data_IF_564014517562
#
_entry.id   IF_564014517562
#
_cell.length_a   1.000
_cell.length_b   1.000
_cell.length_c   1.000
_cell.angle_alpha   90.00
_cell.angle_beta   90.00
_cell.angle_gamma   90.00
#
_symmetry.space_group_name_H-M   'P 1'
#
loop_
_entity.id
_entity.type
_entity.pdbx_description
1 polymer ?
#
# COMPACT_ATOMS: atom_id res chain seq x y z
N UNK A 6 -17.48 7.15 9.14
CA UNK A 6 -16.21 7.73 8.70
C UNK A 6 -15.13 6.66 8.59
N UNK A 7 -15.24 5.63 9.43
CA UNK A 7 -14.25 4.55 9.41
C UNK A 7 -14.26 3.83 8.06
N UNK A 8 -15.44 3.54 7.53
CA UNK A 8 -15.52 2.85 6.24
C UNK A 8 -14.91 3.68 5.13
N UNK A 9 -15.17 5.00 5.14
CA UNK A 9 -14.64 5.86 4.09
C UNK A 9 -13.12 5.84 4.08
N UNK A 10 -12.50 5.80 5.25
CA UNK A 10 -11.04 5.86 5.35
C UNK A 10 -10.41 4.67 4.62
N UNK A 11 -10.70 3.45 5.08
CA UNK A 11 -10.04 2.27 4.54
C UNK A 11 -10.34 2.05 3.06
N UNK A 12 -11.37 2.70 2.53
CA UNK A 12 -11.75 2.46 1.14
C UNK A 12 -10.63 2.86 0.18
N UNK A 13 -9.96 3.99 0.46
CA UNK A 13 -8.96 4.52 -0.48
C UNK A 13 -7.65 4.90 0.20
N UNK A 14 -7.37 4.39 1.40
CA UNK A 14 -6.10 4.72 2.04
C UNK A 14 -4.91 4.21 1.22
N UNK A 15 -4.99 2.96 0.75
CA UNK A 15 -3.89 2.34 0.02
C UNK A 15 -4.35 1.61 -1.22
N UNK A 16 -5.63 1.73 -1.59
CA UNK A 16 -6.13 1.02 -2.76
C UNK A 16 -5.94 1.85 -4.04
N UNK A 17 -6.06 3.18 -3.94
CA UNK A 17 -5.91 4.01 -5.14
C UNK A 17 -4.50 3.91 -5.71
N UNK A 18 -3.49 3.85 -4.84
CA UNK A 18 -2.11 3.78 -5.30
C UNK A 18 -1.88 2.56 -6.16
N UNK A 19 -2.33 1.38 -5.70
CA UNK A 19 -2.04 0.13 -6.37
C UNK A 19 -3.11 -0.25 -7.39
N UNK A 20 -4.20 0.52 -7.47
CA UNK A 20 -5.29 0.15 -8.37
C UNK A 20 -4.82 0.06 -9.81
N UNK A 21 -3.97 1.00 -10.23
CA UNK A 21 -3.54 1.04 -11.62
C UNK A 21 -2.53 -0.06 -11.94
N UNK A 22 -1.76 -0.50 -10.94
CA UNK A 22 -0.77 -1.54 -11.14
C UNK A 22 -1.32 -2.94 -10.87
N UNK A 23 -2.58 -3.05 -10.44
CA UNK A 23 -3.16 -4.36 -10.17
C UNK A 23 -3.21 -5.24 -11.42
N UNK A 24 -3.66 -4.75 -12.58
CA UNK A 24 -3.64 -5.63 -13.77
C UNK A 24 -2.26 -6.15 -14.12
N UNK A 25 -1.21 -5.39 -13.84
CA UNK A 25 0.14 -5.86 -14.08
C UNK A 25 0.43 -7.12 -13.26
N UNK A 26 0.12 -7.07 -11.95
CA UNK A 26 0.32 -8.23 -11.11
C UNK A 26 -0.63 -9.37 -11.49
N UNK A 27 -1.84 -9.06 -11.95
CA UNK A 27 -2.75 -10.10 -12.40
C UNK A 27 -2.18 -10.83 -13.61
N UNK A 28 -1.61 -10.09 -14.57
CA UNK A 28 -0.98 -10.74 -15.71
C UNK A 28 0.24 -11.54 -15.29
N UNK A 29 1.00 -11.03 -14.32
CA UNK A 29 2.16 -11.76 -13.83
C UNK A 29 1.77 -13.05 -13.13
N UNK A 30 0.60 -13.07 -12.48
CA UNK A 30 0.18 -14.21 -11.67
C UNK A 30 -0.78 -15.15 -12.38
N UNK A 31 -1.46 -14.69 -13.43
CA UNK A 31 -2.60 -15.40 -13.98
C UNK A 31 -3.89 -15.01 -13.30
N UNK A 32 -5.00 -15.38 -13.94
CA UNK A 32 -6.31 -14.99 -13.42
C UNK A 32 -6.65 -15.75 -12.14
N UNK A 33 -6.49 -17.07 -12.15
CA UNK A 33 -6.87 -17.87 -10.98
C UNK A 33 -6.02 -17.50 -9.78
N UNK A 34 -4.69 -17.51 -9.96
CA UNK A 34 -3.80 -17.17 -8.86
C UNK A 34 -4.02 -15.74 -8.40
N UNK A 35 -4.26 -14.82 -9.35
CA UNK A 35 -4.52 -13.43 -8.95
C UNK A 35 -5.74 -13.30 -8.08
N UNK A 36 -6.84 -13.94 -8.47
CA UNK A 36 -8.07 -13.86 -7.67
C UNK A 36 -7.85 -14.50 -6.30
N UNK A 37 -7.21 -15.68 -6.28
CA UNK A 37 -7.00 -16.36 -5.01
C UNK A 37 -6.13 -15.55 -4.07
N UNK A 38 -5.05 -14.96 -4.59
CA UNK A 38 -4.19 -14.13 -3.77
C UNK A 38 -4.91 -12.88 -3.30
N UNK A 39 -5.73 -12.28 -4.16
CA UNK A 39 -6.50 -11.12 -3.73
C UNK A 39 -7.37 -11.46 -2.53
N UNK A 40 -8.14 -12.55 -2.63
CA UNK A 40 -9.02 -12.93 -1.53
C UNK A 40 -8.22 -13.26 -0.27
N UNK A 41 -7.15 -14.05 -0.42
CA UNK A 41 -6.38 -14.47 0.73
C UNK A 41 -5.76 -13.29 1.45
N UNK A 42 -5.16 -12.36 0.69
CA UNK A 42 -4.51 -11.22 1.31
C UNK A 42 -5.51 -10.20 1.84
N UNK A 43 -6.70 -10.11 1.24
CA UNK A 43 -7.74 -9.31 1.85
C UNK A 43 -8.15 -9.86 3.21
N UNK A 44 -8.32 -11.17 3.31
CA UNK A 44 -8.62 -11.77 4.61
C UNK A 44 -7.50 -11.53 5.60
N UNK A 45 -6.25 -11.71 5.16
CA UNK A 45 -5.12 -11.51 6.07
C UNK A 45 -5.02 -10.05 6.52
N UNK A 46 -5.27 -9.12 5.61
CA UNK A 46 -5.24 -7.71 5.98
C UNK A 46 -6.33 -7.35 6.97
N UNK A 47 -7.54 -7.89 6.78
CA UNK A 47 -8.60 -7.66 7.74
C UNK A 47 -8.22 -8.23 9.11
N UNK A 48 -7.62 -9.42 9.13
CA UNK A 48 -7.21 -10.02 10.39
C UNK A 48 -6.16 -9.16 11.09
N UNK A 49 -5.17 -8.67 10.33
CA UNK A 49 -4.12 -7.85 10.93
C UNK A 49 -4.68 -6.52 11.43
N UNK A 50 -5.65 -5.95 10.71
CA UNK A 50 -6.29 -4.74 11.18
C UNK A 50 -7.03 -5.00 12.49
N UNK A 51 -7.72 -6.14 12.59
CA UNK A 51 -8.37 -6.49 13.85
C UNK A 51 -7.34 -6.62 14.97
N UNK A 52 -6.20 -7.25 14.69
CA UNK A 52 -5.16 -7.40 15.70
C UNK A 52 -4.67 -6.04 16.17
N UNK A 53 -4.42 -5.13 15.24
CA UNK A 53 -3.94 -3.80 15.60
C UNK A 53 -4.99 -3.07 16.44
N UNK A 54 -6.27 -3.20 16.06
CA UNK A 54 -7.32 -2.54 16.82
C UNK A 54 -7.40 -3.06 18.24
N UNK A 55 -7.33 -4.39 18.42
CA UNK A 55 -7.42 -4.94 19.76
C UNK A 55 -6.20 -4.54 20.57
N UNK A 56 -5.03 -4.47 19.94
CA UNK A 56 -3.84 -4.02 20.66
C UNK A 56 -3.97 -2.57 21.10
N UNK A 57 -4.50 -1.72 20.23
CA UNK A 57 -4.75 -0.32 20.60
C UNK A 57 -5.70 -0.24 21.78
N UNK A 58 -6.78 -1.00 21.73
CA UNK A 58 -7.77 -0.96 22.81
C UNK A 58 -7.15 -1.44 24.12
N UNK A 59 -6.36 -2.52 24.06
CA UNK A 59 -5.73 -3.03 25.27
C UNK A 59 -4.77 -2.01 25.86
N UNK A 60 -3.96 -1.36 25.01
CA UNK A 60 -3.03 -0.36 25.52
C UNK A 60 -3.79 0.81 26.14
N UNK A 61 -4.86 1.27 25.48
CA UNK A 61 -5.63 2.38 26.03
C UNK A 61 -6.23 2.03 27.37
N UNK A 62 -6.80 0.82 27.49
CA UNK A 62 -7.39 0.40 28.75
C UNK A 62 -6.33 0.31 29.84
N UNK A 63 -5.16 -0.25 29.51
CA UNK A 63 -4.08 -0.34 30.51
C UNK A 63 -3.64 1.05 30.97
N UNK A 64 -3.50 1.98 30.02
CA UNK A 64 -3.13 3.34 30.39
C UNK A 64 -4.19 3.98 31.28
N UNK A 65 -5.47 3.81 30.93
CA UNK A 65 -6.54 4.40 31.71
C UNK A 65 -6.69 3.82 33.11
N UNK A 66 -6.42 2.52 33.28
CA UNK A 66 -6.55 1.91 34.60
C UNK A 66 -5.64 2.58 35.61
N UNK A 67 -4.52 3.15 35.16
CA UNK A 67 -3.59 3.83 36.04
C UNK A 67 -3.63 5.33 35.80
N UNK A 74 -3.88 14.38 23.04
CA UNK A 74 -2.90 13.74 22.18
C UNK A 74 -3.53 12.56 21.44
N UNK A 75 -2.78 11.99 20.50
CA UNK A 75 -3.23 10.85 19.71
C UNK A 75 -2.26 9.70 19.93
N UNK A 76 -2.79 8.52 20.22
CA UNK A 76 -1.95 7.35 20.41
C UNK A 76 -1.30 6.96 19.08
N UNK A 77 -0.08 6.45 19.14
CA UNK A 77 0.67 6.05 17.97
C UNK A 77 1.15 4.62 18.15
N UNK A 78 1.39 3.94 17.03
CA UNK A 78 1.69 2.51 17.06
C UNK A 78 2.95 2.23 17.88
N UNK A 79 3.99 3.04 17.69
CA UNK A 79 5.20 2.83 18.47
C UNK A 79 4.93 3.05 19.96
N UNK A 80 4.04 3.98 20.29
CA UNK A 80 3.67 4.16 21.69
C UNK A 80 2.96 2.94 22.24
N UNK A 81 2.09 2.32 21.43
CA UNK A 81 1.40 1.11 21.86
C UNK A 81 2.40 0.00 22.11
N UNK A 82 3.36 -0.16 21.20
CA UNK A 82 4.38 -1.20 21.38
C UNK A 82 5.21 -0.92 22.62
N UNK A 83 5.56 0.34 22.87
CA UNK A 83 6.31 0.68 24.08
C UNK A 83 5.51 0.34 25.33
N UNK A 84 4.21 0.66 25.33
CA UNK A 84 3.40 0.37 26.50
C UNK A 84 3.22 -1.10 26.75
N UNK A 85 3.10 -1.90 25.68
CA UNK A 85 2.78 -3.31 25.81
C UNK A 85 4.04 -4.17 26.01
N UNK A 86 4.95 -4.14 25.04
CA UNK A 86 6.10 -5.04 25.03
C UNK A 86 7.33 -4.40 25.67
N UNK A 87 7.81 -3.30 25.12
CA UNK A 87 8.99 -2.66 25.65
C UNK A 87 9.55 -1.65 24.68
N UNK A 88 10.72 -1.12 25.03
CA UNK A 88 11.33 -0.06 24.24
C UNK A 88 11.94 -0.59 22.94
N UNK A 89 12.46 -1.82 22.95
CA UNK A 89 13.01 -2.39 21.72
C UNK A 89 11.94 -2.50 20.64
N UNK A 90 10.76 -2.99 21.02
CA UNK A 90 9.65 -3.07 20.07
C UNK A 90 9.22 -1.68 19.64
N UNK A 91 9.26 -0.71 20.56
CA UNK A 91 8.93 0.66 20.19
C UNK A 91 9.86 1.16 19.10
N UNK A 92 11.16 0.97 19.27
CA UNK A 92 12.12 1.42 18.26
C UNK A 92 11.91 0.69 16.94
N UNK A 93 11.70 -0.62 17.00
CA UNK A 93 11.50 -1.39 15.78
C UNK A 93 10.28 -0.87 15.02
N UNK A 94 9.15 -0.73 15.71
CA UNK A 94 7.95 -0.24 15.05
C UNK A 94 8.12 1.17 14.52
N UNK A 95 8.80 2.04 15.28
CA UNK A 95 9.02 3.41 14.83
C UNK A 95 9.83 3.43 13.54
N UNK A 96 10.93 2.68 13.50
CA UNK A 96 11.78 2.65 12.31
C UNK A 96 10.99 2.12 11.13
N UNK A 97 10.27 1.00 11.32
CA UNK A 97 9.55 0.41 10.21
C UNK A 97 8.46 1.35 9.70
N UNK A 98 7.71 1.98 10.60
CA UNK A 98 6.66 2.90 10.18
C UNK A 98 7.24 4.09 9.43
N UNK A 99 8.34 4.65 9.93
CA UNK A 99 8.94 5.81 9.28
C UNK A 99 9.43 5.47 7.88
N UNK A 100 10.13 4.34 7.74
CA UNK A 100 10.61 3.94 6.42
C UNK A 100 9.44 3.63 5.49
N UNK A 101 8.40 2.99 6.00
CA UNK A 101 7.24 2.70 5.18
C UNK A 101 6.57 3.98 4.70
N UNK A 102 6.44 4.97 5.57
CA UNK A 102 5.86 6.24 5.17
C UNK A 102 6.73 6.94 4.13
N UNK A 103 8.05 6.91 4.31
CA UNK A 103 8.94 7.54 3.33
C UNK A 103 8.80 6.89 1.97
N UNK A 104 8.77 5.55 1.92
CA UNK A 104 8.66 4.87 0.65
C UNK A 104 7.26 5.00 0.05
N UNK A 105 6.24 5.13 0.90
CA UNK A 105 4.91 5.43 0.40
C UNK A 105 4.85 6.79 -0.26
N UNK A 106 5.51 7.79 0.33
CA UNK A 106 5.60 9.09 -0.30
C UNK A 106 6.36 9.02 -1.62
N UNK A 107 7.44 8.24 -1.66
CA UNK A 107 8.19 8.06 -2.90
C UNK A 107 7.29 7.47 -3.98
N UNK A 108 6.54 6.42 -3.64
CA UNK A 108 5.66 5.78 -4.60
C UNK A 108 4.55 6.74 -5.03
N UNK A 109 4.07 7.56 -4.10
CA UNK A 109 3.03 8.53 -4.45
C UNK A 109 3.55 9.53 -5.47
N UNK A 110 4.78 10.03 -5.27
CA UNK A 110 5.35 10.95 -6.25
C UNK A 110 5.54 10.27 -7.60
N UNK A 111 6.01 9.02 -7.58
CA UNK A 111 6.19 8.28 -8.84
C UNK A 111 4.87 8.12 -9.56
N UNK A 112 3.81 7.76 -8.82
CA UNK A 112 2.49 7.60 -9.43
C UNK A 112 1.96 8.93 -9.95
N UNK A 113 2.19 10.01 -9.21
CA UNK A 113 1.77 11.33 -9.68
C UNK A 113 2.42 11.65 -11.03
N UNK A 114 3.73 11.44 -11.13
CA UNK A 114 4.42 11.73 -12.38
C UNK A 114 3.91 10.84 -13.50
N UNK A 115 3.75 9.54 -13.22
CA UNK A 115 3.30 8.61 -14.24
C UNK A 115 1.91 8.99 -14.76
N UNK A 116 1.01 9.35 -13.85
CA UNK A 116 -0.35 9.71 -14.27
C UNK A 116 -0.36 11.02 -15.04
N UNK A 117 0.34 12.04 -14.53
CA UNK A 117 0.31 13.34 -15.20
C UNK A 117 0.95 13.26 -16.58
N UNK A 118 1.85 12.29 -16.79
CA UNK A 118 2.47 12.17 -18.10
C UNK A 118 1.44 11.90 -19.19
N UNK A 119 0.42 11.09 -18.89
CA UNK A 119 -0.44 10.58 -19.95
C UNK A 119 -1.33 11.67 -20.53
N UNK A 120 -1.95 12.49 -19.69
CA UNK A 120 -2.82 13.55 -20.21
C UNK A 120 -2.01 14.58 -20.99
N UNK A 121 -0.81 14.90 -20.50
CA UNK A 121 0.09 15.82 -21.19
C UNK A 121 1.43 15.12 -21.35
N UNK A 122 1.70 14.63 -22.57
CA UNK A 122 2.90 13.86 -22.84
C UNK A 122 4.02 14.70 -23.46
N UNK A 123 3.87 16.03 -23.49
CA UNK A 123 4.90 16.88 -24.07
C UNK A 123 6.21 16.73 -23.32
N UNK A 124 6.16 16.70 -21.99
CA UNK A 124 7.33 16.56 -21.14
C UNK A 124 7.50 15.10 -20.74
N UNK A 125 8.72 14.59 -20.88
CA UNK A 125 8.99 13.22 -20.47
C UNK A 125 8.70 13.05 -18.97
N UNK A 126 8.68 11.80 -18.53
CA UNK A 126 8.32 11.51 -17.15
C UNK A 126 9.29 12.14 -16.16
N UNK A 127 10.58 12.22 -16.52
CA UNK A 127 11.56 12.78 -15.60
C UNK A 127 11.28 14.24 -15.30
N UNK A 128 10.96 15.03 -16.32
CA UNK A 128 10.63 16.44 -16.08
C UNK A 128 9.36 16.55 -15.26
N UNK A 129 8.39 15.66 -15.50
CA UNK A 129 7.16 15.70 -14.73
C UNK A 129 7.42 15.41 -13.25
N UNK A 130 8.29 14.45 -12.96
CA UNK A 130 8.60 14.18 -11.55
C UNK A 130 9.41 15.31 -10.94
N UNK A 131 10.28 15.96 -11.73
CA UNK A 131 10.93 17.18 -11.25
C UNK A 131 9.88 18.20 -10.81
N UNK A 132 8.93 18.49 -11.69
CA UNK A 132 7.92 19.51 -11.41
C UNK A 132 7.08 19.11 -10.20
N UNK A 133 6.71 17.83 -10.11
CA UNK A 133 5.85 17.41 -9.01
C UNK A 133 6.60 17.37 -7.69
N UNK A 134 7.88 17.02 -7.71
CA UNK A 134 8.68 17.12 -6.50
C UNK A 134 8.79 18.56 -6.03
N UNK A 135 9.00 19.48 -6.97
CA UNK A 135 9.01 20.90 -6.60
C UNK A 135 7.66 21.31 -6.03
N UNK A 136 6.57 20.80 -6.60
CA UNK A 136 5.24 21.18 -6.13
C UNK A 136 4.96 20.67 -4.73
N UNK A 137 5.30 19.40 -4.46
CA UNK A 137 5.07 18.83 -3.14
C UNK A 137 6.12 19.23 -2.12
N UNK A 138 7.22 19.85 -2.54
CA UNK A 138 8.12 20.46 -1.57
C UNK A 138 7.44 21.57 -0.79
N UNK A 139 6.35 22.12 -1.32
CA UNK A 139 5.60 23.16 -0.64
C UNK A 139 4.68 22.60 0.45
N UNK A 140 4.47 21.29 0.49
CA UNK A 140 3.69 20.70 1.57
C UNK A 140 4.32 20.98 2.93
N UNK A 141 5.63 21.27 2.95
CA UNK A 141 6.29 21.66 4.19
C UNK A 141 5.63 22.91 4.77
N UNK A 142 5.32 23.88 3.91
CA UNK A 142 4.65 25.09 4.38
C UNK A 142 3.29 24.79 4.97
N UNK A 143 2.64 23.71 4.53
CA UNK A 143 1.33 23.35 5.03
C UNK A 143 1.47 22.69 6.40
N UNK A 149 -9.59 16.82 7.19
CA UNK A 149 -9.29 15.42 6.93
C UNK A 149 -10.56 14.57 6.92
N UNK A 150 -11.44 14.83 7.89
CA UNK A 150 -12.68 14.06 7.97
C UNK A 150 -13.54 14.28 6.74
N UNK A 151 -13.66 15.52 6.28
CA UNK A 151 -14.48 15.82 5.11
C UNK A 151 -13.89 15.15 3.87
N UNK A 152 -12.57 15.21 3.71
CA UNK A 152 -11.93 14.60 2.55
C UNK A 152 -12.00 13.08 2.58
N UNK A 153 -12.33 12.49 3.73
CA UNK A 153 -12.42 11.03 3.80
C UNK A 153 -13.48 10.50 2.85
N UNK A 154 -14.65 11.15 2.81
CA UNK A 154 -15.67 10.76 1.86
C UNK A 154 -15.21 10.99 0.43
N UNK A 155 -14.55 12.11 0.18
CA UNK A 155 -14.15 12.44 -1.20
C UNK A 155 -13.23 11.37 -1.77
N UNK A 156 -12.25 10.93 -0.99
CA UNK A 156 -11.33 9.91 -1.48
C UNK A 156 -12.04 8.64 -1.90
N UNK A 157 -13.15 8.31 -1.24
CA UNK A 157 -13.97 7.18 -1.67
C UNK A 157 -14.53 7.41 -3.06
N UNK A 158 -15.00 8.64 -3.34
CA UNK A 158 -15.61 8.92 -4.62
C UNK A 158 -14.60 8.94 -5.76
N UNK A 159 -13.37 9.38 -5.50
CA UNK A 159 -12.39 9.48 -6.57
C UNK A 159 -11.73 8.15 -6.89
N UNK A 160 -11.73 7.20 -5.96
CA UNK A 160 -11.18 5.88 -6.22
C UNK A 160 -12.22 4.92 -6.79
N UNK A 161 -13.50 5.10 -6.45
CA UNK A 161 -14.54 4.23 -7.02
C UNK A 161 -14.72 4.49 -8.50
N UNK A 162 -14.58 5.75 -8.93
CA UNK A 162 -14.69 6.05 -10.35
C UNK A 162 -13.58 5.37 -11.14
N UNK A 163 -12.35 5.43 -10.65
CA UNK A 163 -11.24 4.80 -11.36
C UNK A 163 -11.40 3.29 -11.41
N UNK A 164 -11.79 2.68 -10.31
CA UNK A 164 -11.94 1.22 -10.28
C UNK A 164 -13.03 0.75 -11.22
N UNK A 165 -14.15 1.48 -11.27
CA UNK A 165 -15.27 1.13 -12.14
C UNK A 165 -15.17 1.77 -13.52
N UNK A 166 -14.14 2.57 -13.77
CA UNK A 166 -13.85 3.03 -15.11
C UNK A 166 -12.92 2.07 -15.84
N UNK A 167 -11.98 1.45 -15.12
CA UNK A 167 -11.14 0.43 -15.72
C UNK A 167 -11.96 -0.79 -16.12
N UNK A 168 -12.93 -1.18 -15.30
CA UNK A 168 -13.77 -2.32 -15.63
C UNK A 168 -14.65 -2.04 -16.84
N UNK A 169 -15.36 -0.90 -16.82
CA UNK A 169 -16.31 -0.62 -17.90
C UNK A 169 -15.58 -0.35 -19.20
N UNK A 170 -14.54 0.48 -19.14
CA UNK A 170 -13.79 0.83 -20.35
C UNK A 170 -13.09 -0.38 -20.95
N UNK A 171 -12.50 -1.23 -20.10
CA UNK A 171 -11.79 -2.39 -20.61
C UNK A 171 -12.74 -3.36 -21.32
N UNK A 172 -13.91 -3.60 -20.74
CA UNK A 172 -14.88 -4.50 -21.36
C UNK A 172 -15.34 -3.94 -22.71
N UNK A 173 -15.58 -2.63 -22.78
CA UNK A 173 -15.98 -2.03 -24.05
C UNK A 173 -14.89 -2.17 -25.09
N UNK A 174 -13.63 -2.07 -24.67
CA UNK A 174 -12.52 -2.20 -25.61
C UNK A 174 -12.51 -3.58 -26.26
N UNK A 175 -12.74 -4.63 -25.48
CA UNK A 175 -12.79 -5.97 -25.99
C UNK A 175 -11.41 -6.57 -26.16
N UNK A 176 -11.38 -7.86 -26.46
CA UNK A 176 -10.14 -8.59 -26.67
C UNK A 176 -9.69 -8.45 -28.11
N UNK A 177 -8.40 -8.18 -28.30
CA UNK A 177 -7.84 -8.11 -29.63
C UNK A 177 -7.76 -9.51 -30.24
N UNK A 178 -7.53 -9.55 -31.55
CA UNK A 178 -7.46 -10.82 -32.25
C UNK A 178 -6.18 -11.60 -31.95
N UNK A 179 -5.20 -10.99 -31.26
CA UNK A 179 -3.92 -11.63 -31.02
C UNK A 179 -3.48 -11.59 -29.56
N UNK A 180 -4.35 -11.16 -28.64
CA UNK A 180 -3.97 -11.11 -27.23
C UNK A 180 -3.72 -12.52 -26.74
N UNK A 181 -2.60 -12.71 -26.04
CA UNK A 181 -2.23 -13.99 -25.46
C UNK A 181 -2.08 -13.84 -23.95
N UNK A 182 -2.78 -14.69 -23.21
CA UNK A 182 -2.71 -14.70 -21.74
C UNK A 182 -1.68 -15.78 -21.36
N UNK A 183 -0.43 -15.37 -21.22
CA UNK A 183 0.64 -16.32 -20.94
C UNK A 183 0.42 -17.01 -19.59
N UNK A 184 -0.02 -16.25 -18.58
CA UNK A 184 -0.18 -16.80 -17.25
C UNK A 184 1.15 -16.89 -16.54
N UNK A 185 1.21 -17.69 -15.47
CA UNK A 185 2.47 -17.82 -14.73
C UNK A 185 3.52 -18.57 -15.52
N UNK A 186 4.54 -17.86 -16.00
CA UNK A 186 5.63 -18.45 -16.77
C UNK A 186 6.94 -18.51 -16.01
N UNK A 187 7.20 -17.55 -15.13
CA UNK A 187 8.41 -17.52 -14.33
C UNK A 187 8.04 -17.27 -12.87
N UNK A 188 8.80 -17.89 -11.96
CA UNK A 188 8.52 -17.74 -10.54
C UNK A 188 8.76 -16.31 -10.07
N UNK A 189 9.74 -15.63 -10.66
CA UNK A 189 10.05 -14.26 -10.22
C UNK A 189 8.85 -13.35 -10.44
N UNK A 190 8.27 -13.39 -11.63
CA UNK A 190 7.11 -12.55 -11.93
C UNK A 190 5.91 -12.94 -11.07
N UNK A 191 5.70 -14.24 -10.87
CA UNK A 191 4.59 -14.70 -10.05
C UNK A 191 4.70 -14.15 -8.63
N UNK A 192 5.88 -14.24 -8.04
CA UNK A 192 6.04 -13.77 -6.67
C UNK A 192 6.05 -12.25 -6.60
N UNK A 193 6.52 -11.58 -7.65
CA UNK A 193 6.39 -10.12 -7.70
C UNK A 193 4.92 -9.71 -7.68
N UNK A 194 4.08 -10.39 -8.46
CA UNK A 194 2.66 -10.09 -8.43
C UNK A 194 2.04 -10.40 -7.08
N UNK A 195 2.43 -11.52 -6.47
CA UNK A 195 1.90 -11.87 -5.16
C UNK A 195 2.26 -10.80 -4.13
N UNK A 196 3.51 -10.32 -4.16
CA UNK A 196 3.91 -9.26 -3.24
C UNK A 196 3.19 -7.95 -3.55
N UNK A 197 2.91 -7.68 -4.83
CA UNK A 197 2.13 -6.50 -5.17
C UNK A 197 0.74 -6.57 -4.57
N UNK A 198 0.10 -7.74 -4.62
CA UNK A 198 -1.20 -7.91 -3.97
C UNK A 198 -1.06 -7.72 -2.46
N UNK A 199 -0.01 -8.30 -1.87
CA UNK A 199 0.24 -8.13 -0.44
C UNK A 199 0.31 -6.65 -0.08
N UNK A 200 1.05 -5.87 -0.86
CA UNK A 200 1.10 -4.43 -0.66
C UNK A 200 -0.28 -3.81 -0.84
N UNK A 201 -1.04 -4.28 -1.84
CA UNK A 201 -2.37 -3.74 -2.07
C UNK A 201 -3.23 -3.84 -0.83
N UNK A 202 -3.16 -4.97 -0.12
CA UNK A 202 -4.00 -5.21 1.04
C UNK A 202 -3.28 -4.92 2.35
N UNK A 203 -2.41 -3.91 2.35
CA UNK A 203 -1.76 -3.45 3.57
C UNK A 203 -2.21 -2.06 3.96
N UNK A 204 -3.43 -1.70 3.56
CA UNK A 204 -3.95 -0.37 3.84
C UNK A 204 -4.87 -0.33 5.04
N UNK A 205 -5.61 -1.42 5.27
CA UNK A 205 -6.48 -1.48 6.44
C UNK A 205 -5.67 -1.42 7.74
N UNK A 206 -4.45 -1.94 7.72
CA UNK A 206 -3.61 -1.88 8.91
C UNK A 206 -3.16 -0.47 9.27
N UNK A 207 -3.35 0.49 8.37
CA UNK A 207 -3.03 1.89 8.69
C UNK A 207 -3.75 2.28 9.97
N UNK A 208 -3.00 2.86 10.89
CA UNK A 208 -3.54 3.14 12.23
C UNK A 208 -4.45 4.36 12.32
N UNK A 209 -4.57 5.14 11.25
CA UNK A 209 -5.42 6.32 11.26
C UNK A 209 -6.87 5.91 11.45
N UNK A 210 -7.68 6.79 12.03
CA UNK A 210 -9.11 6.55 12.24
C UNK A 210 -9.33 5.29 13.09
N UNK A 211 -8.86 5.37 14.33
CA UNK A 211 -9.08 4.32 15.33
C UNK A 211 -9.77 4.96 16.52
N UNK A 212 -10.86 4.36 16.97
CA UNK A 212 -11.69 4.92 18.04
C UNK A 212 -10.84 5.39 19.23
N UNK A 222 -13.61 -5.98 14.20
CA UNK A 222 -15.06 -6.17 14.24
C UNK A 222 -15.59 -6.52 12.86
N UNK A 223 -16.64 -7.35 12.83
CA UNK A 223 -17.22 -7.74 11.54
C UNK A 223 -17.73 -6.53 10.77
N UNK A 224 -18.22 -5.51 11.46
CA UNK A 224 -18.71 -4.32 10.78
C UNK A 224 -17.58 -3.63 10.03
N UNK A 225 -16.40 -3.54 10.66
CA UNK A 225 -15.25 -2.96 9.97
C UNK A 225 -14.72 -3.86 8.87
N UNK A 226 -15.03 -5.16 8.92
CA UNK A 226 -14.64 -6.05 7.83
C UNK A 226 -15.39 -5.73 6.54
N UNK A 227 -16.52 -5.04 6.63
CA UNK A 227 -17.23 -4.60 5.43
C UNK A 227 -16.48 -3.53 4.66
N UNK A 228 -15.43 -2.95 5.24
CA UNK A 228 -14.58 -2.01 4.51
C UNK A 228 -13.66 -2.74 3.55
N UNK A 229 -13.15 -3.92 3.95
CA UNK A 229 -12.27 -4.66 3.07
C UNK A 229 -13.04 -5.35 1.95
N UNK A 230 -14.26 -5.80 2.21
CA UNK A 230 -15.06 -6.40 1.15
C UNK A 230 -15.40 -5.35 0.10
N UNK A 231 -15.63 -4.11 0.52
CA UNK A 231 -15.82 -3.03 -0.43
C UNK A 231 -14.55 -2.79 -1.24
N UNK A 232 -13.38 -2.84 -0.58
CA UNK A 232 -12.12 -2.70 -1.30
C UNK A 232 -11.97 -3.82 -2.32
N UNK A 233 -12.55 -4.98 -2.05
CA UNK A 233 -12.48 -6.09 -3.00
C UNK A 233 -13.35 -5.84 -4.22
N UNK A 234 -14.36 -4.97 -4.12
CA UNK A 234 -15.15 -4.62 -5.29
C UNK A 234 -14.40 -3.67 -6.22
N UNK A 235 -13.50 -2.85 -5.68
CA UNK A 235 -12.71 -1.96 -6.51
C UNK A 235 -11.57 -2.71 -7.20
N UNK A 236 -10.97 -3.68 -6.51
CA UNK A 236 -9.77 -4.35 -7.00
C UNK A 236 -10.07 -5.56 -7.87
N UNK A 237 -11.13 -6.32 -7.57
CA UNK A 237 -11.39 -7.56 -8.32
C UNK A 237 -11.84 -7.26 -9.74
N UNK A 238 -12.99 -6.62 -9.97
CA UNK A 238 -13.43 -6.39 -11.36
C UNK A 238 -12.47 -5.55 -12.17
N UNK A 239 -11.76 -4.61 -11.54
CA UNK A 239 -10.84 -3.75 -12.30
C UNK A 239 -9.65 -4.55 -12.81
N UNK A 240 -9.03 -5.36 -11.93
CA UNK A 240 -7.86 -6.13 -12.32
C UNK A 240 -8.23 -7.23 -13.31
N UNK A 241 -9.38 -7.88 -13.10
CA UNK A 241 -9.76 -8.99 -13.97
C UNK A 241 -10.19 -8.49 -15.35
N UNK A 242 -10.87 -7.34 -15.40
CA UNK A 242 -11.35 -6.83 -16.68
C UNK A 242 -10.22 -6.24 -17.50
N UNK A 243 -9.28 -5.54 -16.86
CA UNK A 243 -8.17 -4.95 -17.60
C UNK A 243 -7.25 -6.04 -18.13
N UNK A 244 -6.90 -7.00 -17.29
CA UNK A 244 -6.02 -8.09 -17.74
C UNK A 244 -6.71 -8.94 -18.81
N UNK A 245 -8.01 -9.19 -18.64
CA UNK A 245 -8.73 -10.01 -19.61
C UNK A 245 -8.73 -9.35 -20.99
N UNK A 246 -8.92 -8.04 -21.05
CA UNK A 246 -9.05 -7.35 -22.33
C UNK A 246 -7.71 -7.22 -23.03
N UNK A 247 -6.65 -6.90 -22.28
CA UNK A 247 -5.36 -6.57 -22.87
C UNK A 247 -4.36 -7.71 -22.82
N UNK A 248 -4.77 -8.90 -22.37
CA UNK A 248 -3.88 -10.04 -22.40
C UNK A 248 -2.64 -9.83 -21.54
N UNK A 249 -1.52 -10.36 -22.01
CA UNK A 249 -0.26 -10.29 -21.28
C UNK A 249 0.56 -9.06 -21.64
N UNK A 250 0.03 -8.15 -22.46
CA UNK A 250 0.73 -6.91 -22.75
C UNK A 250 0.90 -6.05 -21.50
N UNK A 251 0.14 -6.34 -20.43
CA UNK A 251 0.26 -5.59 -19.19
C UNK A 251 1.64 -5.74 -18.56
N UNK A 252 2.40 -6.76 -18.96
CA UNK A 252 3.72 -6.95 -18.38
C UNK A 252 4.62 -5.75 -18.64
N UNK A 253 4.60 -5.21 -19.86
CA UNK A 253 5.42 -4.07 -20.22
C UNK A 253 4.80 -2.74 -19.81
N UNK A 254 3.57 -2.75 -19.28
CA UNK A 254 2.86 -1.52 -18.90
C UNK A 254 2.33 -1.68 -17.48
N UNK A 255 3.09 -1.20 -16.50
CA UNK A 255 2.61 -1.22 -15.13
C UNK A 255 1.37 -0.36 -14.96
N UNK A 256 1.35 0.82 -15.58
CA UNK A 256 0.19 1.70 -15.52
C UNK A 256 -0.83 1.25 -16.56
N UNK A 257 -2.05 0.95 -16.11
CA UNK A 257 -3.07 0.41 -16.99
C UNK A 257 -3.66 1.46 -17.93
N UNK A 258 -3.48 2.74 -17.64
CA UNK A 258 -4.05 3.78 -18.50
C UNK A 258 -3.31 3.90 -19.82
N UNK A 259 -2.09 3.40 -19.92
CA UNK A 259 -1.36 3.46 -21.19
C UNK A 259 -2.07 2.66 -22.27
N UNK A 260 -2.57 1.47 -21.93
CA UNK A 260 -3.18 0.62 -22.94
C UNK A 260 -4.55 1.12 -23.35
N UNK A 261 -5.31 1.69 -22.42
CA UNK A 261 -6.67 2.11 -22.71
C UNK A 261 -6.65 3.24 -23.74
N UNK A 262 -7.66 3.30 -24.62
CA UNK A 262 -7.73 4.42 -25.56
C UNK A 262 -7.90 5.75 -24.83
N UNK A 263 -7.36 6.80 -25.45
CA UNK A 263 -7.46 8.14 -24.86
C UNK A 263 -8.87 8.67 -25.02
N UNK A 264 -9.47 9.11 -23.91
CA UNK A 264 -10.82 9.64 -23.92
C UNK A 264 -10.98 10.58 -22.73
N UNK A 265 -12.09 11.33 -22.73
CA UNK A 265 -12.33 12.26 -21.64
C UNK A 265 -12.40 11.57 -20.30
N UNK A 266 -12.97 10.37 -20.27
CA UNK A 266 -13.04 9.62 -19.02
C UNK A 266 -11.66 9.26 -18.51
N UNK A 267 -10.73 8.93 -19.41
CA UNK A 267 -9.37 8.65 -18.99
C UNK A 267 -8.73 9.89 -18.37
N UNK A 268 -8.97 11.07 -18.97
CA UNK A 268 -8.43 12.30 -18.40
C UNK A 268 -9.04 12.58 -17.03
N UNK A 269 -10.35 12.33 -16.88
CA UNK A 269 -10.97 12.52 -15.58
C UNK A 269 -10.35 11.60 -14.53
N UNK A 270 -10.14 10.34 -14.90
CA UNK A 270 -9.52 9.39 -13.98
C UNK A 270 -8.10 9.84 -13.62
N UNK A 271 -7.34 10.31 -14.60
CA UNK A 271 -5.98 10.76 -14.34
C UNK A 271 -5.98 11.94 -13.38
N UNK A 272 -6.88 12.90 -13.61
CA UNK A 272 -6.92 14.09 -12.74
C UNK A 272 -7.32 13.68 -11.34
N UNK A 273 -8.31 12.80 -11.20
CA UNK A 273 -8.73 12.36 -9.87
C UNK A 273 -7.60 11.63 -9.17
N UNK A 274 -6.88 10.77 -9.88
CA UNK A 274 -5.77 10.05 -9.27
C UNK A 274 -4.65 11.01 -8.86
N UNK A 275 -4.38 12.02 -9.68
CA UNK A 275 -3.36 13.00 -9.33
C UNK A 275 -3.74 13.74 -8.06
N UNK A 276 -5.00 14.18 -7.96
CA UNK A 276 -5.45 14.88 -6.76
C UNK A 276 -5.36 13.96 -5.55
N UNK A 277 -5.81 12.71 -5.70
CA UNK A 277 -5.76 11.77 -4.59
C UNK A 277 -4.34 11.57 -4.11
N UNK A 278 -3.41 11.35 -5.03
CA UNK A 278 -2.02 11.10 -4.65
C UNK A 278 -1.40 12.33 -4.02
N UNK A 279 -1.69 13.52 -4.54
CA UNK A 279 -1.13 14.74 -3.94
C UNK A 279 -1.63 14.92 -2.52
N UNK A 280 -2.94 14.75 -2.31
CA UNK A 280 -3.50 14.94 -0.98
C UNK A 280 -2.99 13.87 -0.03
N UNK A 281 -2.87 12.63 -0.49
CA UNK A 281 -2.36 11.57 0.36
C UNK A 281 -0.90 11.81 0.73
N UNK A 282 -0.10 12.29 -0.23
CA UNK A 282 1.27 12.69 0.07
C UNK A 282 1.29 13.75 1.17
N UNK A 283 0.50 14.80 0.99
CA UNK A 283 0.48 15.87 1.97
C UNK A 283 0.08 15.38 3.36
N UNK A 284 -0.92 14.50 3.41
CA UNK A 284 -1.43 14.05 4.71
C UNK A 284 -0.49 13.03 5.37
N UNK A 285 0.11 12.14 4.58
CA UNK A 285 0.97 11.10 5.12
C UNK A 285 2.41 11.57 5.31
N UNK A 286 2.76 12.78 4.88
CA UNK A 286 4.04 13.35 5.24
C UNK A 286 4.04 13.95 6.64
N UNK A 287 2.87 14.18 7.23
CA UNK A 287 2.82 14.78 8.56
C UNK A 287 3.44 13.90 9.64
N UNK A 288 3.20 12.59 9.70
CA UNK A 288 3.78 11.82 10.80
C UNK A 288 5.29 11.69 10.69
N UNK A 289 5.81 11.46 9.48
CA UNK A 289 7.26 11.40 9.29
C UNK A 289 7.90 12.72 9.67
N UNK A 290 7.29 13.83 9.25
CA UNK A 290 7.85 15.14 9.58
C UNK A 290 7.79 15.40 11.08
N UNK A 291 6.73 14.97 11.74
CA UNK A 291 6.65 15.13 13.19
C UNK A 291 7.75 14.32 13.88
N UNK A 292 7.97 13.09 13.42
CA UNK A 292 9.02 12.26 14.01
C UNK A 292 10.38 12.92 13.80
N UNK A 293 10.62 13.44 12.60
CA UNK A 293 11.89 14.11 12.33
C UNK A 293 12.06 15.33 13.22
N UNK A 294 11.00 16.11 13.40
CA UNK A 294 11.07 17.29 14.26
C UNK A 294 11.39 16.91 15.69
N UNK A 295 10.74 15.85 16.20
CA UNK A 295 11.03 15.41 17.56
C UNK A 295 12.46 14.90 17.69
N UNK A 296 12.94 14.17 16.68
CA UNK A 296 14.30 13.66 16.72
C UNK A 296 15.32 14.79 16.73
N UNK A 297 15.09 15.82 15.90
CA UNK A 297 16.04 16.93 15.82
C UNK A 297 15.78 18.00 16.87
N UNK A 298 14.68 17.90 17.62
CA UNK A 298 14.39 18.84 18.68
C UNK A 298 13.91 20.19 18.24
N UNK A 299 13.65 20.39 16.95
CA UNK A 299 13.20 21.70 16.47
C UNK A 299 11.80 22.00 16.99
N UNK A 300 10.89 21.04 16.86
CA UNK A 300 9.52 21.19 17.31
C UNK A 300 8.87 22.44 16.71
N UNK A 307 10.32 29.69 8.84
CA UNK A 307 11.34 29.40 9.84
C UNK A 307 11.41 27.89 10.10
N UNK A 308 10.25 27.26 10.27
CA UNK A 308 10.18 25.83 10.52
C UNK A 308 10.29 25.00 9.24
N UNK A 309 10.17 25.64 8.08
CA UNK A 309 10.24 24.88 6.82
C UNK A 309 11.63 24.31 6.59
N UNK A 310 12.67 24.97 7.11
CA UNK A 310 14.03 24.50 6.88
C UNK A 310 14.24 23.10 7.44
N UNK A 311 13.68 22.83 8.62
CA UNK A 311 13.88 21.52 9.25
C UNK A 311 13.35 20.39 8.39
N UNK A 312 12.24 20.62 7.68
CA UNK A 312 11.63 19.59 6.87
C UNK A 312 12.25 19.46 5.48
N UNK A 313 13.09 20.41 5.08
CA UNK A 313 13.74 20.30 3.77
C UNK A 313 14.61 19.05 3.65
N UNK A 314 15.49 18.74 4.60
CA UNK A 314 16.32 17.52 4.45
C UNK A 314 15.51 16.24 4.35
N UNK A 315 14.28 16.22 4.86
CA UNK A 315 13.46 15.02 4.74
C UNK A 315 12.89 14.89 3.33
N UNK A 316 12.63 16.01 2.66
CA UNK A 316 12.14 15.96 1.29
C UNK A 316 13.20 15.42 0.35
N UNK A 317 14.47 15.71 0.62
CA UNK A 317 15.53 15.35 -0.33
C UNK A 317 15.56 13.86 -0.60
N UNK A 318 15.55 12.97 0.40
CA UNK A 318 15.54 11.54 0.08
C UNK A 318 14.35 11.11 -0.76
N UNK A 319 13.17 11.69 -0.53
CA UNK A 319 11.98 11.28 -1.27
C UNK A 319 12.09 11.70 -2.73
N UNK A 320 12.49 12.96 -2.98
CA UNK A 320 12.61 13.44 -4.35
C UNK A 320 13.68 12.68 -5.12
N UNK A 321 14.82 12.42 -4.47
CA UNK A 321 15.90 11.70 -5.14
C UNK A 321 15.49 10.26 -5.45
N UNK A 322 14.79 9.61 -4.52
CA UNK A 322 14.41 8.22 -4.73
C UNK A 322 13.45 8.07 -5.90
N UNK A 323 12.49 8.99 -6.01
CA UNK A 323 11.53 8.92 -7.12
C UNK A 323 12.22 9.12 -8.46
N UNK A 324 13.18 10.05 -8.54
CA UNK A 324 13.85 10.33 -9.79
C UNK A 324 14.69 9.14 -10.23
N UNK A 325 15.49 8.60 -9.32
CA UNK A 325 16.43 7.53 -9.67
C UNK A 325 15.67 6.23 -9.96
N UNK A 326 14.56 5.98 -9.26
CA UNK A 326 13.78 4.75 -9.40
C UNK A 326 12.34 5.14 -9.72
N UNK A 327 12.07 5.56 -10.95
CA UNK A 327 10.69 5.90 -11.35
C UNK A 327 9.81 4.70 -11.64
N UNK A 328 10.24 3.49 -11.28
CA UNK A 328 9.45 2.31 -11.57
C UNK A 328 8.11 2.39 -10.85
N UNK A 329 7.04 2.01 -11.55
CA UNK A 329 5.69 2.17 -11.02
C UNK A 329 5.21 0.93 -10.30
N UNK A 330 5.43 -0.25 -10.86
CA UNK A 330 5.00 -1.50 -10.26
C UNK A 330 6.10 -2.21 -9.48
N UNK A 331 7.31 -2.29 -10.06
CA UNK A 331 8.40 -2.94 -9.33
C UNK A 331 8.71 -2.31 -7.99
N UNK A 332 8.63 -0.98 -7.89
CA UNK A 332 8.88 -0.34 -6.60
C UNK A 332 7.80 -0.72 -5.60
N UNK A 333 6.54 -0.77 -6.06
CA UNK A 333 5.46 -1.22 -5.19
C UNK A 333 5.75 -2.62 -4.68
N UNK A 334 6.16 -3.52 -5.57
CA UNK A 334 6.42 -4.89 -5.18
C UNK A 334 7.57 -4.97 -4.17
N UNK A 335 8.65 -4.25 -4.43
CA UNK A 335 9.80 -4.30 -3.53
C UNK A 335 9.45 -3.76 -2.15
N UNK A 336 8.74 -2.62 -2.10
CA UNK A 336 8.36 -2.05 -0.82
C UNK A 336 7.42 -2.99 -0.07
N UNK A 337 6.45 -3.57 -0.78
CA UNK A 337 5.56 -4.51 -0.15
C UNK A 337 6.28 -5.72 0.42
N UNK A 338 7.30 -6.19 -0.29
CA UNK A 338 8.05 -7.35 0.16
C UNK A 338 8.90 -7.04 1.38
N UNK A 339 9.60 -5.91 1.36
CA UNK A 339 10.57 -5.61 2.41
C UNK A 339 9.93 -4.91 3.62
N UNK A 340 9.30 -3.76 3.38
CA UNK A 340 8.81 -2.92 4.48
C UNK A 340 7.43 -3.34 4.97
N UNK A 341 6.47 -3.49 4.06
CA UNK A 341 5.09 -3.77 4.47
C UNK A 341 5.01 -5.14 5.15
N UNK A 342 5.67 -6.14 4.60
CA UNK A 342 5.55 -7.51 5.11
C UNK A 342 5.85 -7.56 6.60
N UNK A 343 6.80 -6.75 7.07
CA UNK A 343 7.10 -6.69 8.50
C UNK A 343 6.29 -5.61 9.21
N UNK A 344 5.95 -4.52 8.52
CA UNK A 344 5.33 -3.38 9.17
C UNK A 344 3.88 -3.67 9.54
N UNK A 345 3.12 -4.29 8.65
CA UNK A 345 1.68 -4.45 8.83
C UNK A 345 1.24 -5.89 8.97
N UNK A 346 2.13 -6.86 8.79
CA UNK A 346 1.75 -8.27 8.84
C UNK A 346 2.45 -9.04 9.95
N UNK A 347 3.77 -8.92 10.06
CA UNK A 347 4.52 -9.73 11.01
C UNK A 347 4.61 -9.06 12.38
N UNK A 348 4.89 -7.75 12.42
CA UNK A 348 5.02 -7.07 13.70
C UNK A 348 3.72 -7.09 14.48
N UNK A 349 2.56 -6.76 13.90
CA UNK A 349 1.31 -6.84 14.69
C UNK A 349 1.03 -8.24 15.21
N UNK A 350 1.26 -9.27 14.40
CA UNK A 350 1.02 -10.63 14.85
C UNK A 350 1.95 -11.01 16.00
N UNK A 351 3.24 -10.68 15.87
CA UNK A 351 4.19 -10.96 16.94
C UNK A 351 3.82 -10.22 18.22
N UNK A 352 3.42 -8.96 18.08
CA UNK A 352 3.04 -8.18 19.26
C UNK A 352 1.82 -8.79 19.94
N UNK A 353 0.82 -9.19 19.16
CA UNK A 353 -0.36 -9.81 19.76
C UNK A 353 -0.01 -11.13 20.45
N UNK A 354 0.84 -11.93 19.80
CA UNK A 354 1.22 -13.21 20.40
C UNK A 354 2.00 -13.01 21.70
N UNK A 355 2.92 -12.04 21.74
CA UNK A 355 3.79 -11.89 22.88
C UNK A 355 3.11 -11.16 24.03
N UNK A 356 2.28 -10.15 23.73
CA UNK A 356 1.64 -9.39 24.78
C UNK A 356 0.67 -10.26 25.58
N UNK A 357 -0.05 -11.15 24.92
CA UNK A 357 -1.02 -12.02 25.56
C UNK A 357 -0.45 -13.38 25.92
N UNK A 358 0.85 -13.59 25.72
CA UNK A 358 1.46 -14.87 26.09
C UNK A 358 1.31 -15.16 27.57
N UNK A 359 1.57 -14.24 28.49
CA UNK A 359 1.37 -14.54 29.91
C UNK A 359 -0.07 -14.90 30.20
N UNK A 360 -0.26 -15.88 31.09
CA UNK A 360 -1.61 -16.28 31.47
C UNK A 360 -2.40 -15.13 32.11
N UNK A 361 -1.84 -14.35 33.03
CA UNK A 361 -2.60 -13.22 33.59
C UNK A 361 -3.09 -12.25 32.53
N UNK A 362 -2.30 -12.01 31.48
CA UNK A 362 -2.73 -11.08 30.44
C UNK A 362 -4.00 -11.57 29.76
N UNK A 363 -4.08 -12.86 29.47
CA UNK A 363 -5.30 -13.41 28.88
C UNK A 363 -6.43 -13.40 29.90
N UNK A 364 -6.12 -13.64 31.18
CA UNK A 364 -7.15 -13.65 32.21
C UNK A 364 -7.84 -12.30 32.33
N UNK A 365 -7.07 -11.22 32.21
CA UNK A 365 -7.59 -9.86 32.34
C UNK A 365 -7.78 -9.18 30.99
N UNK A 366 -7.86 -9.95 29.91
CA UNK A 366 -8.05 -9.36 28.58
C UNK A 366 -9.32 -8.52 28.55
N UNK A 367 -9.23 -7.33 27.97
CA UNK A 367 -10.37 -6.43 27.93
C UNK A 367 -11.45 -6.97 27.00
N UNK A 368 -11.04 -7.54 25.87
CA UNK A 368 -11.98 -8.10 24.89
C UNK A 368 -11.48 -9.48 24.48
N UNK A 369 -12.27 -10.51 24.79
CA UNK A 369 -11.90 -11.86 24.43
C UNK A 369 -12.01 -12.05 22.91
N UNK A 370 -11.20 -12.93 22.33
CA UNK A 370 -11.30 -13.17 20.89
C UNK A 370 -12.64 -13.77 20.55
N UNK A 371 -13.16 -13.49 19.35
CA UNK A 371 -14.47 -14.04 18.97
C UNK A 371 -14.46 -15.55 18.93
N UNK A 372 -15.60 -16.15 19.25
CA UNK A 372 -15.71 -17.60 19.27
C UNK A 372 -15.57 -18.18 17.86
N UNK A 373 -15.94 -17.41 16.84
CA UNK A 373 -15.92 -17.93 15.47
C UNK A 373 -14.52 -18.25 15.01
N UNK A 374 -13.50 -17.62 15.59
CA UNK A 374 -12.12 -17.83 15.16
C UNK A 374 -11.38 -18.78 16.12
N UNK A 375 -12.11 -19.62 16.84
CA UNK A 375 -11.50 -20.64 17.67
C UNK A 375 -10.96 -20.16 19.00
N UNK A 376 -11.34 -18.96 19.44
CA UNK A 376 -10.87 -18.49 20.73
C UNK A 376 -9.37 -18.24 20.73
N UNK A 377 -8.75 -18.36 21.91
CA UNK A 377 -7.32 -18.08 22.04
C UNK A 377 -6.50 -19.03 21.19
N UNK A 378 -6.84 -20.32 21.19
CA UNK A 378 -6.07 -21.28 20.41
C UNK A 378 -6.13 -20.94 18.93
N UNK A 379 -7.33 -20.63 18.44
CA UNK A 379 -7.47 -20.28 17.04
C UNK A 379 -6.74 -19.01 16.68
N UNK A 380 -6.81 -18.00 17.55
CA UNK A 380 -6.11 -16.75 17.28
C UNK A 380 -4.60 -16.97 17.23
N UNK A 381 -4.07 -17.75 18.16
CA UNK A 381 -2.63 -18.01 18.17
C UNK A 381 -2.22 -18.81 16.94
N UNK A 382 -3.02 -19.80 16.55
CA UNK A 382 -2.71 -20.56 15.34
C UNK A 382 -2.73 -19.67 14.11
N UNK A 383 -3.72 -18.78 14.02
CA UNK A 383 -3.81 -17.88 12.87
C UNK A 383 -2.61 -16.94 12.84
N UNK A 384 -2.22 -16.42 14.00
CA UNK A 384 -1.04 -15.55 14.05
C UNK A 384 0.22 -16.28 13.63
N UNK A 385 0.39 -17.52 14.11
CA UNK A 385 1.57 -18.30 13.72
C UNK A 385 1.57 -18.52 12.22
N UNK A 386 0.42 -18.89 11.65
CA UNK A 386 0.35 -19.10 10.20
C UNK A 386 0.66 -17.82 9.45
N UNK A 387 0.13 -16.69 9.93
CA UNK A 387 0.37 -15.42 9.25
C UNK A 387 1.86 -15.09 9.26
N UNK A 388 2.50 -15.25 10.41
CA UNK A 388 3.93 -14.94 10.50
C UNK A 388 4.71 -15.86 9.57
N UNK A 389 4.44 -17.16 9.63
CA UNK A 389 5.19 -18.12 8.82
C UNK A 389 5.00 -17.83 7.33
N UNK A 390 3.76 -17.58 6.92
CA UNK A 390 3.49 -17.31 5.52
C UNK A 390 4.18 -16.04 5.06
N UNK A 391 3.98 -14.94 5.78
CA UNK A 391 4.53 -13.66 5.35
C UNK A 391 6.04 -13.64 5.45
N UNK A 392 6.66 -14.57 6.19
CA UNK A 392 8.10 -14.65 6.20
C UNK A 392 8.63 -15.55 5.09
N UNK A 393 8.08 -16.75 4.95
CA UNK A 393 8.60 -17.70 3.96
C UNK A 393 8.33 -17.19 2.55
N UNK A 394 7.09 -16.78 2.27
CA UNK A 394 6.71 -16.36 0.93
C UNK A 394 6.43 -14.87 0.84
N UNK A 395 6.08 -14.21 1.95
CA UNK A 395 5.89 -12.77 1.93
C UNK A 395 7.17 -11.98 1.96
N UNK A 396 8.26 -12.56 2.43
CA UNK A 396 9.53 -11.88 2.53
C UNK A 396 10.68 -12.64 1.86
N UNK A 397 10.69 -13.96 1.96
CA UNK A 397 11.79 -14.72 1.36
C UNK A 397 11.63 -14.89 -0.13
N UNK A 398 10.61 -15.65 -0.56
CA UNK A 398 10.36 -15.81 -1.98
C UNK A 398 9.92 -14.49 -2.60
N UNK A 399 8.93 -13.84 -1.98
CA UNK A 399 8.47 -12.57 -2.50
C UNK A 399 9.56 -11.52 -2.50
N UNK A 400 10.32 -11.42 -1.41
CA UNK A 400 11.37 -10.43 -1.35
C UNK A 400 12.45 -10.66 -2.39
N UNK A 401 12.90 -11.92 -2.52
CA UNK A 401 13.92 -12.24 -3.50
C UNK A 401 13.43 -11.94 -4.91
N UNK A 402 12.19 -12.33 -5.21
CA UNK A 402 11.66 -12.10 -6.56
C UNK A 402 11.52 -10.61 -6.84
N UNK A 403 11.03 -9.84 -5.87
CA UNK A 403 10.87 -8.41 -6.08
C UNK A 403 12.22 -7.72 -6.28
N UNK A 404 13.23 -8.10 -5.48
CA UNK A 404 14.54 -7.50 -5.64
C UNK A 404 15.16 -7.88 -6.99
N UNK A 405 14.99 -9.13 -7.41
CA UNK A 405 15.51 -9.54 -8.71
C UNK A 405 14.84 -8.75 -9.82
N UNK A 406 13.51 -8.58 -9.74
CA UNK A 406 12.80 -7.80 -10.74
C UNK A 406 13.27 -6.35 -10.74
N UNK A 407 13.48 -5.78 -9.55
CA UNK A 407 13.95 -4.41 -9.46
C UNK A 407 15.31 -4.25 -10.12
N UNK A 408 16.23 -5.18 -9.85
CA UNK A 408 17.54 -5.12 -10.48
C UNK A 408 17.42 -5.31 -11.99
N UNK A 409 16.49 -6.16 -12.43
CA UNK A 409 16.29 -6.36 -13.86
C UNK A 409 15.83 -5.06 -14.53
N UNK A 410 14.89 -4.36 -13.90
CA UNK A 410 14.44 -3.08 -14.45
C UNK A 410 15.57 -2.06 -14.43
N UNK A 411 16.38 -2.07 -13.38
CA UNK A 411 17.53 -1.17 -13.32
C UNK A 411 18.47 -1.43 -14.48
N UNK A 412 18.73 -2.70 -14.78
CA UNK A 412 19.61 -3.04 -15.90
C UNK A 412 18.96 -2.64 -17.23
N UNK A 413 17.64 -2.81 -17.36
CA UNK A 413 16.99 -2.58 -18.64
C UNK A 413 16.87 -1.09 -18.94
N UNK A 414 16.15 -0.35 -18.09
CA UNK A 414 15.92 1.07 -18.31
C UNK A 414 17.03 1.95 -17.75
N UNK A 415 17.94 1.39 -16.96
CA UNK A 415 19.03 2.17 -16.40
C UNK A 415 18.56 3.11 -15.31
N UNK A 416 19.44 3.42 -14.36
CA UNK A 416 19.11 4.39 -13.33
C UNK A 416 18.97 5.79 -13.95
N UNK A 417 18.15 6.62 -13.33
CA UNK A 417 17.86 7.96 -13.84
C UNK A 417 17.28 7.88 -15.26
N UNK A 418 16.40 6.92 -15.48
CA UNK A 418 15.81 6.73 -16.80
C UNK A 418 14.93 7.92 -17.17
N UNK A 419 15.02 8.35 -18.43
CA UNK A 419 14.28 9.52 -18.88
C UNK A 419 12.78 9.26 -18.79
N UNK A 420 12.32 8.15 -19.37
CA UNK A 420 10.90 7.79 -19.33
C UNK A 420 10.80 6.29 -19.15
N UNK A 421 10.15 5.86 -18.06
CA UNK A 421 10.02 4.45 -17.72
C UNK A 421 8.81 3.89 -18.47
N UNK A 422 9.06 2.98 -19.41
CA UNK A 422 8.01 2.31 -20.17
C UNK A 422 7.19 3.32 -20.98
N UNK A 423 7.90 4.08 -21.81
CA UNK A 423 7.28 5.04 -22.72
C UNK A 423 7.73 4.73 -24.14
N UNK A 424 6.81 4.51 -25.10
CA UNK A 424 7.24 4.22 -26.47
C UNK A 424 7.86 5.42 -27.17
#
# INVERSE_FOLDING_TARGET
MGSVYDAWFSCASNQVAQVLLTLPYSFSQLGMMSGILFQLFYGLMGSWTAYLISVLYVEYRTRKEREKFDFRNHVIQWFEVLDGLLGKHWRNLGLIFNCTFLLFGSVIQLIACASNIYYINDKLDKRTWTYIFGACCATTVFIPSFHNYRIWSFLGLAMTTYTSWYLTIASLLHGQAEDVKHSGPTTMVLYFTGATNILYTFGGHAVTVEIMHAMWKPQKFKAIYLLATIYVLTLTLPSASAVYWAFGDKLLTHSNALSLLPKTGFRDTAVILMLIHQFITFGFASTPLYFVWEKLIGVHETKSMFKRAMARLPVVVPIWFLAIIFPFFGPINSAVGSLLVSFTVYIIPALAHMLTFAPAPSRENAVERPPRVVGGWMGTYCINIFVVVWVFVVGFGFGGWASMVNFVRQIDTFGLFTKCYQCPPHKPGENLYFQ
#
